data_IF_836796533902
#
_entry.id   IF_836796533902
#
_cell.length_a   1.000
_cell.length_b   1.000
_cell.length_c   1.000
_cell.angle_alpha   90.00
_cell.angle_beta   90.00
_cell.angle_gamma   90.00
#
_symmetry.space_group_name_H-M   'P 1'
#
loop_
_entity.id
_entity.type
_entity.pdbx_description
1 polymer ?
#
# COMPACT_ATOMS: atom_id res chain seq x y z
N UNK A 1 -74.64 -27.91 7.90
CA UNK A 1 -75.04 -26.95 8.42
C UNK A 1 -73.88 -26.51 9.67
N UNK A 2 -73.32 -24.98 9.28
CA UNK A 2 -72.64 -24.50 10.26
C UNK A 2 -71.25 -25.36 10.96
N UNK A 3 -70.17 -24.48 10.79
CA UNK A 3 -69.56 -23.34 10.84
C UNK A 3 -68.89 -23.22 12.41
N UNK A 4 -67.85 -22.83 12.93
CA UNK A 4 -67.25 -22.76 14.26
C UNK A 4 -66.25 -24.50 14.26
N UNK A 5 -65.34 -24.30 14.66
CA UNK A 5 -64.23 -23.47 15.64
C UNK A 5 -63.03 -23.43 14.82
N UNK A 6 -62.59 -22.32 14.14
CA UNK A 6 -61.72 -21.81 13.67
C UNK A 6 -60.83 -21.37 14.70
N UNK A 7 -59.27 -21.48 14.48
CA UNK A 7 -58.46 -20.48 15.70
C UNK A 7 -58.16 -21.13 16.87
N UNK A 8 -57.24 -21.93 17.01
CA UNK A 8 -56.16 -22.49 18.03
C UNK A 8 -55.02 -23.87 17.50
N UNK A 9 -54.39 -23.62 17.12
CA UNK A 9 -52.70 -23.28 17.68
C UNK A 9 -51.65 -22.83 16.37
N UNK A 10 -52.01 -21.61 16.25
CA UNK A 10 -50.74 -21.49 15.46
C UNK A 10 -50.27 -20.00 16.65
N UNK A 11 -49.57 -20.24 17.17
CA UNK A 11 -48.88 -19.23 18.12
C UNK A 11 -48.37 -19.98 19.20
N UNK A 12 -46.99 -20.01 18.19
CA UNK A 12 -45.33 -20.78 19.10
C UNK A 12 -44.19 -20.79 18.54
N UNK A 13 -43.96 -19.94 17.55
CA UNK A 13 -42.82 -19.69 16.45
C UNK A 13 -42.74 -18.67 16.45
N UNK A 14 -42.54 -17.36 16.78
CA UNK A 14 -42.22 -16.10 16.23
C UNK A 14 -41.62 -14.92 17.48
N UNK A 15 -40.65 -15.24 18.60
CA UNK A 15 -40.21 -14.57 19.26
C UNK A 15 -38.80 -15.05 19.70
N UNK A 16 -38.15 -14.76 18.74
CA UNK A 16 -36.67 -14.54 19.07
C UNK A 16 -35.81 -14.50 17.57
N UNK A 17 -36.26 -12.90 17.08
CA UNK A 17 -35.87 -11.83 15.76
C UNK A 17 -35.10 -10.26 16.99
N UNK A 18 -33.71 -9.91 16.68
CA UNK A 18 -33.72 -8.71 17.21
C UNK A 18 -33.80 -8.87 18.51
N UNK A 19 -32.56 -8.89 19.24
CA UNK A 19 -31.64 -8.56 20.40
C UNK A 19 -30.22 -8.44 20.55
N UNK A 20 -29.73 -8.22 19.39
CA UNK A 20 -28.52 -7.93 18.75
C UNK A 20 -27.73 -7.12 18.00
N UNK A 21 -27.98 -5.95 18.29
CA UNK A 21 -27.25 -4.83 18.19
C UNK A 21 -25.99 -5.54 18.67
N UNK A 22 -24.95 -5.96 17.66
CA UNK A 22 -23.79 -6.12 17.51
C UNK A 22 -23.31 -4.51 17.99
N UNK A 23 -22.73 -4.25 19.09
CA UNK A 23 -21.78 -3.19 19.31
C UNK A 23 -20.42 -3.96 18.05
N UNK A 24 -21.03 -3.01 16.70
CA UNK A 24 -19.39 -3.13 15.89
C UNK A 24 -18.79 -2.18 16.74
N UNK A 25 -17.55 -2.85 16.87
CA UNK A 25 -16.29 -1.95 17.37
C UNK A 25 -16.28 -0.40 16.46
N UNK A 26 -16.31 0.64 17.64
CA UNK A 26 -16.09 1.47 16.42
C UNK A 26 -14.85 1.30 15.25
N UNK A 27 -14.74 1.66 13.90
CA UNK A 27 -14.14 1.56 12.81
C UNK A 27 -12.55 2.66 13.20
N UNK A 28 -11.81 2.07 13.79
CA UNK A 28 -10.52 2.93 14.29
C UNK A 28 -10.16 4.11 12.84
N UNK A 29 -10.49 5.27 13.26
CA UNK A 29 -10.52 6.77 12.21
C UNK A 29 -9.28 7.19 12.53
N UNK A 30 -8.13 6.85 13.60
CA UNK A 30 -7.08 7.42 13.65
C UNK A 30 -5.56 6.16 13.56
N UNK A 31 -4.73 6.44 12.56
CA UNK A 31 -3.50 5.31 12.35
C UNK A 31 -2.93 5.23 13.49
N UNK A 32 -1.95 4.11 14.13
CA UNK A 32 -1.86 3.56 15.32
C UNK A 32 -0.47 4.16 14.94
N UNK A 33 -0.11 5.16 16.46
CA UNK A 33 1.29 5.24 16.73
C UNK A 33 2.28 3.88 16.76
N UNK A 34 3.23 4.06 15.77
CA UNK A 34 3.95 2.81 15.52
C UNK A 34 5.21 3.90 15.14
N UNK A 35 6.50 3.55 16.13
CA UNK A 35 7.98 4.23 16.39
C UNK A 35 8.54 4.11 14.45
N UNK A 36 9.07 4.64 14.33
CA UNK A 36 10.08 4.91 13.34
C UNK A 36 11.71 3.56 13.81
N UNK A 37 11.86 3.29 14.77
CA UNK A 37 12.62 2.40 14.87
C UNK A 37 11.86 0.79 14.55
N UNK A 38 10.66 1.05 14.94
CA UNK A 38 9.90 -0.68 14.80
C UNK A 38 9.14 -0.42 13.90
N UNK A 39 8.95 0.14 13.17
CA UNK A 39 8.83 0.51 11.64
C UNK A 39 10.00 -0.20 10.61
N UNK A 40 11.24 0.48 10.59
CA UNK A 40 12.53 -0.13 10.18
C UNK A 40 12.66 -1.10 10.49
N UNK A 41 12.50 -1.57 11.63
CA UNK A 41 12.88 -3.52 12.10
C UNK A 41 11.91 -3.98 11.03
N UNK A 42 11.02 -4.03 10.97
CA UNK A 42 9.89 -4.58 10.38
C UNK A 42 9.89 -4.64 8.84
N UNK A 43 10.27 -3.59 8.71
CA UNK A 43 10.56 -3.48 7.12
C UNK A 43 11.88 -4.67 6.69
N UNK A 44 12.55 -4.04 7.48
CA UNK A 44 13.87 -5.30 6.97
C UNK A 44 13.35 -6.45 7.41
N UNK A 45 12.66 -7.01 8.24
CA UNK A 45 12.61 -8.30 8.33
C UNK A 45 11.89 -9.00 7.62
N UNK A 46 10.64 -7.75 7.25
CA UNK A 46 9.83 -8.19 6.22
C UNK A 46 10.74 -8.32 4.40
N UNK A 47 11.48 -7.57 4.17
CA UNK A 47 12.23 -7.58 2.86
C UNK A 47 13.26 -8.89 3.16
N UNK A 48 13.51 -9.43 3.70
CA UNK A 48 14.38 -10.44 4.10
C UNK A 48 13.96 -11.57 3.89
N UNK A 49 12.46 -11.90 4.33
CA UNK A 49 11.86 -12.79 4.59
C UNK A 49 11.60 -12.82 3.02
N UNK A 50 10.70 -11.72 2.50
CA UNK A 50 10.01 -11.95 1.25
C UNK A 50 11.42 -12.32 0.24
N UNK A 51 12.40 -11.43 0.18
CA UNK A 51 13.38 -11.64 -1.02
C UNK A 51 13.91 -13.05 -1.15
N UNK A 52 13.29 -14.26 -0.60
CA UNK A 52 13.42 -15.67 -0.37
C UNK A 52 12.50 -16.16 -1.14
N UNK A 53 11.04 -15.65 -1.43
CA UNK A 53 10.33 -16.58 -1.89
C UNK A 53 9.53 -15.16 -2.95
N UNK A 54 8.55 -16.23 -3.40
CA UNK A 54 7.73 -15.24 -4.47
C UNK A 54 6.13 -15.00 -4.24
N UNK A 55 6.23 -13.60 -3.54
CA UNK A 55 4.73 -13.89 -3.29
C UNK A 55 4.13 -13.08 -4.48
N UNK A 56 2.18 -13.75 -4.73
CA UNK A 56 1.70 -13.30 -5.05
C UNK A 56 0.99 -11.88 -4.85
N UNK A 57 0.44 -11.16 -6.01
CA UNK A 57 -0.28 -10.06 -5.19
C UNK A 57 0.22 -8.73 -4.49
N UNK A 58 1.30 -9.32 -4.26
CA UNK A 58 2.26 -8.29 -3.89
C UNK A 58 2.50 -6.56 -4.43
N UNK A 59 2.15 -6.64 -5.76
CA UNK A 59 2.21 -4.98 -6.51
C UNK A 59 0.39 -4.73 -6.42
N UNK A 60 -0.29 -4.14 -5.43
CA UNK A 60 -1.72 -4.09 -6.08
C UNK A 60 -2.49 -4.60 -6.07
N UNK A 61 -2.27 -5.76 -5.07
CA UNK A 61 -3.14 -6.70 -5.11
C UNK A 61 -3.13 -8.00 -6.02
N UNK A 62 -2.34 -7.70 -7.35
CA UNK A 62 -2.02 -8.88 -8.63
C UNK A 62 -1.22 -9.32 -8.95
N UNK A 63 0.00 -8.65 -8.78
CA UNK A 63 1.78 -8.97 -9.56
C UNK A 63 1.94 -9.30 -8.38
N UNK A 64 3.07 -10.49 -8.93
CA UNK A 64 4.17 -11.20 -8.21
C UNK A 64 4.80 -10.60 -7.48
N UNK A 65 5.75 -10.33 -6.57
CA UNK A 65 7.14 -9.40 -6.38
C UNK A 65 8.61 -9.92 -7.30
N UNK A 66 8.07 -9.47 -8.84
CA UNK A 66 9.34 -10.00 -9.45
C UNK A 66 9.99 -8.67 -10.25
N UNK A 67 11.31 -8.37 -9.69
CA UNK A 67 12.15 -7.76 -10.03
C UNK A 67 12.84 -7.96 -11.32
N UNK A 68 12.64 -6.84 -12.05
CA UNK A 68 13.60 -7.55 -13.32
C UNK A 68 15.31 -6.42 -13.35
N UNK A 69 15.18 -5.41 -13.03
CA UNK A 69 16.42 -4.69 -12.19
C UNK A 69 17.13 -4.81 -11.23
N UNK A 70 18.61 -4.39 -11.74
CA UNK A 70 19.08 -4.41 -10.16
C UNK A 70 19.04 -4.53 -8.81
N UNK A 71 17.42 -3.66 -8.50
CA UNK A 71 17.16 -3.44 -7.29
C UNK A 71 16.83 -4.84 -6.49
N UNK A 72 16.96 -5.92 -7.48
CA UNK A 72 16.70 -6.71 -6.41
C UNK A 72 17.83 -7.46 -6.07
N UNK A 73 18.72 -7.04 -6.23
CA UNK A 73 19.95 -7.00 -5.33
C UNK A 73 20.50 -6.27 -4.13
N UNK A 74 19.42 -5.28 -4.48
CA UNK A 74 19.49 -4.59 -3.30
C UNK A 74 19.13 -4.82 -1.52
N UNK A 75 20.18 -4.52 -0.54
CA UNK A 75 19.80 -5.25 0.37
C UNK A 75 18.41 -4.81 1.48
N UNK A 76 17.99 -5.58 2.37
CA UNK A 76 16.70 -5.44 2.84
C UNK A 76 17.03 -3.95 3.81
N UNK A 77 18.19 -3.92 4.38
CA UNK A 77 18.77 -2.08 5.00
C UNK A 77 18.12 -1.44 4.24
N UNK A 78 19.14 -0.89 2.91
CA UNK A 78 18.91 -0.04 2.03
C UNK A 78 17.41 -0.11 0.95
N UNK A 79 16.11 -1.27 1.00
CA UNK A 79 15.16 -1.38 0.87
C UNK A 79 14.49 -0.79 2.28
N UNK A 80 14.79 -0.90 3.27
CA UNK A 80 13.87 -0.33 4.25
C UNK A 80 14.16 1.20 4.63
N UNK A 81 15.75 1.39 4.45
CA UNK A 81 15.78 3.06 4.31
C UNK A 81 15.21 4.12 3.26
N UNK A 82 15.16 4.06 1.78
CA UNK A 82 14.21 4.41 1.05
C UNK A 82 12.77 4.17 1.33
N UNK A 83 12.52 3.03 1.87
CA UNK A 83 10.63 2.58 1.96
C UNK A 83 10.48 4.17 3.34
N UNK A 84 11.21 3.86 4.20
CA UNK A 84 11.34 5.26 5.17
C UNK A 84 11.40 6.65 4.59
N UNK A 85 12.30 6.95 3.94
CA UNK A 85 12.39 8.15 3.48
C UNK A 85 11.32 8.34 1.86
N UNK A 86 10.84 7.54 1.78
CA UNK A 86 9.75 7.86 0.44
C UNK A 86 8.77 8.42 1.43
N UNK A 87 7.92 7.29 2.11
CA UNK A 87 6.95 7.33 2.71
C UNK A 87 7.14 8.54 4.01
N UNK A 88 7.99 9.22 4.48
CA UNK A 88 8.27 10.39 4.62
C UNK A 88 8.19 11.43 3.57
N UNK A 89 8.45 11.48 2.26
CA UNK A 89 8.21 12.22 1.42
C UNK A 89 6.58 12.38 0.78
N UNK A 90 6.12 11.41 1.01
CA UNK A 90 4.80 11.03 0.49
C UNK A 90 3.82 12.19 1.95
N UNK A 91 4.45 11.38 3.00
CA UNK A 91 3.91 12.29 4.35
C UNK A 91 3.74 14.32 4.19
N UNK A 92 5.26 14.38 4.07
CA UNK A 92 5.40 15.80 4.09
C UNK A 92 5.14 16.52 2.56
N UNK A 93 4.78 15.91 1.86
CA UNK A 93 3.87 16.18 0.41
C UNK A 93 2.22 16.61 0.88
N UNK A 94 1.67 16.04 2.12
CA UNK A 94 0.56 16.27 2.42
C UNK A 94 -0.31 15.26 1.66
N UNK A 95 0.06 14.52 1.43
CA UNK A 95 -1.17 13.33 0.50
C UNK A 95 -2.03 12.45 1.60
N UNK A 96 -3.29 12.77 1.29
CA UNK A 96 -3.99 12.00 2.15
C UNK A 96 -5.41 11.88 1.25
N UNK A 97 -5.23 10.29 0.98
CA UNK A 97 -5.82 9.83 0.09
C UNK A 97 -7.19 8.66 0.46
N UNK A 98 -7.42 8.82 1.57
CA UNK A 98 -7.84 8.18 2.31
C UNK A 98 -8.73 9.05 2.67
N UNK A 99 -8.78 10.28 2.53
CA UNK A 99 -10.36 11.41 3.03
C UNK A 99 -10.16 12.11 1.87
N UNK A 100 -9.28 12.89 0.92
CA UNK A 100 -9.11 13.61 -0.62
C UNK A 100 -8.27 13.15 -1.06
N UNK A 101 -9.13 12.59 -2.63
CA UNK A 101 -8.16 11.52 -3.13
C UNK A 101 -7.49 12.81 -4.70
N UNK A 102 -7.69 13.69 -4.55
CA UNK A 102 -6.80 14.84 -5.88
C UNK A 102 -5.83 15.43 -4.48
N UNK A 103 -5.88 14.64 -3.66
CA UNK A 103 -4.08 14.52 -2.72
C UNK A 103 -2.93 14.06 -3.31
N UNK A 104 -3.54 13.07 -4.39
CA UNK A 104 -2.34 12.21 -4.87
C UNK A 104 -1.13 13.02 -5.41
N UNK A 105 -0.10 12.34 -4.92
CA UNK A 105 1.44 12.77 -5.30
C UNK A 105 1.29 12.63 -7.17
N UNK A 106 1.57 13.70 -8.02
CA UNK A 106 1.55 12.87 -9.02
C UNK A 106 3.16 11.72 -9.51
N UNK A 107 3.07 10.85 -9.86
CA UNK A 107 4.12 10.01 -10.41
C UNK A 107 5.72 10.26 -10.74
N UNK A 108 5.67 11.43 -11.38
CA UNK A 108 7.10 12.38 -12.01
C UNK A 108 7.34 12.27 -10.63
N UNK A 109 6.78 13.57 -9.82
CA UNK A 109 7.13 13.90 -8.40
C UNK A 109 8.06 12.73 -7.51
N UNK A 110 7.43 11.42 -7.57
CA UNK A 110 8.17 10.41 -6.92
C UNK A 110 9.09 9.53 -7.72
N UNK A 111 8.77 9.83 -8.99
CA UNK A 111 9.94 9.79 -9.50
C UNK A 111 11.57 10.14 -9.44
N UNK A 112 10.87 11.69 -9.13
CA UNK A 112 12.40 12.45 -9.07
C UNK A 112 12.71 12.64 -7.84
N UNK A 113 11.91 12.30 -6.80
CA UNK A 113 12.76 11.63 -5.08
C UNK A 113 13.40 10.39 -5.45
N UNK A 114 12.52 9.58 -5.76
CA UNK A 114 13.69 8.35 -6.09
C UNK A 114 14.92 8.52 -7.03
N UNK A 115 15.26 9.29 -8.51
CA UNK A 115 16.34 9.13 -8.62
C UNK A 115 17.22 10.27 -8.18
N UNK A 116 16.69 11.13 -7.18
CA UNK A 116 17.74 11.90 -6.29
C UNK A 116 17.87 10.82 -5.26
N UNK A 117 17.33 10.32 -4.70
CA UNK A 117 17.67 9.13 -3.68
C UNK A 117 18.78 8.14 -4.15
N UNK A 118 18.32 7.41 -5.26
CA UNK A 118 19.12 6.37 -5.42
C UNK A 118 20.56 6.54 -6.58
N UNK A 119 20.24 7.96 -6.93
CA UNK A 119 21.64 8.45 -7.64
C UNK A 119 22.73 9.25 -6.36
N UNK A 120 22.41 8.46 -5.36
CA UNK A 120 23.29 9.20 -3.98
C UNK A 120 24.21 8.22 -3.65
N UNK A 121 25.60 8.34 -3.76
CA UNK A 121 26.83 7.36 -3.24
C UNK A 121 26.54 6.86 -1.94
N UNK A 122 25.96 7.85 -1.44
CA UNK A 122 25.58 7.25 -0.02
C UNK A 122 24.38 6.79 0.59
N UNK A 123 23.61 6.19 -0.23
CA UNK A 123 22.51 5.13 -0.59
C UNK A 123 22.74 3.86 -1.36
N UNK A 124 23.08 4.33 -2.29
CA UNK A 124 23.77 3.34 -3.49
C UNK A 124 24.44 3.25 -4.86
N UNK A 125 25.61 2.59 -4.55
CA UNK A 125 26.58 3.07 -5.79
C UNK A 125 26.06 2.02 -6.98
N UNK A 126 25.59 1.24 -7.19
CA UNK A 126 25.03 0.43 -8.27
C UNK A 126 24.38 1.24 -9.38
N UNK A 127 23.38 1.42 -8.98
CA UNK A 127 22.20 2.32 -9.16
C UNK A 127 22.62 2.97 -10.59
N UNK A 128 23.70 3.90 -10.28
CA UNK A 128 24.39 5.06 -11.34
C UNK A 128 25.03 3.88 -12.44
N UNK A 129 25.86 2.98 -12.10
CA UNK A 129 25.99 2.28 -13.32
C UNK A 129 24.85 1.60 -13.78
N UNK A 130 24.01 1.30 -13.44
CA UNK A 130 22.95 0.89 -14.73
C UNK A 130 22.98 1.40 -15.96
N UNK A 131 22.26 1.01 -17.31
CA UNK A 131 22.22 1.15 -18.54
C UNK A 131 20.77 2.43 -18.15
N UNK A 132 20.46 3.49 -18.89
CA UNK A 132 19.46 4.07 -18.81
C UNK A 132 18.09 3.43 -18.71
N UNK A 133 17.82 2.36 -19.53
CA UNK A 133 16.90 1.14 -19.59
C UNK A 133 16.51 0.98 -18.03
N UNK A 134 17.32 0.78 -17.64
CA UNK A 134 17.79 -0.26 -16.40
C UNK A 134 17.00 0.61 -14.85
N UNK A 135 17.97 1.96 -15.01
CA UNK A 135 17.25 2.84 -14.52
C UNK A 135 15.97 2.97 -13.78
N UNK A 136 15.23 3.29 -15.43
CA UNK A 136 14.04 3.66 -15.35
C UNK A 136 13.24 2.29 -14.32
N UNK A 137 13.53 1.43 -14.95
CA UNK A 137 13.16 -0.17 -13.69
C UNK A 137 13.08 -0.21 -12.45
N UNK A 138 14.45 0.39 -12.52
CA UNK A 138 15.04 0.21 -10.70
C UNK A 138 14.09 1.26 -10.09
N UNK A 139 13.62 2.36 -10.54
CA UNK A 139 12.87 3.38 -9.78
C UNK A 139 11.51 2.85 -9.88
N UNK A 140 11.03 2.30 -11.11
CA UNK A 140 9.57 2.07 -10.71
C UNK A 140 9.69 0.96 -9.46
N UNK A 141 10.74 -0.07 -9.80
CA UNK A 141 10.09 -1.44 -8.67
C UNK A 141 10.69 -1.01 -7.51
N UNK A 142 11.31 0.02 -7.56
CA UNK A 142 11.54 0.54 -5.71
C UNK A 142 10.09 1.34 -5.34
N UNK A 143 9.50 2.47 -5.89
CA UNK A 143 8.54 3.05 -5.61
C UNK A 143 7.20 2.30 -4.98
N UNK A 144 7.57 0.93 -6.50
CA UNK A 144 6.52 -0.05 -5.50
C UNK A 144 6.62 -0.83 -4.71
N UNK A 145 7.50 -1.20 -4.66
CA UNK A 145 8.13 -2.19 -2.99
C UNK A 145 8.37 -1.62 -1.96
N UNK A 146 8.72 -0.47 -2.58
CA UNK A 146 9.19 0.15 -1.12
C UNK A 146 7.78 0.51 0.10
N UNK A 147 6.81 1.36 -0.95
CA UNK A 147 5.70 1.75 -0.21
C UNK A 147 4.83 0.10 0.11
N UNK A 148 4.85 -0.39 -0.52
CA UNK A 148 4.22 -1.85 -0.03
C UNK A 148 5.11 -2.31 1.25
N UNK A 149 6.56 -2.57 1.43
CA UNK A 149 7.11 -2.63 2.16
C UNK A 149 6.63 -1.89 3.50
N UNK A 150 6.76 -0.75 3.56
CA UNK A 150 6.34 0.64 4.37
C UNK A 150 4.75 -0.12 5.26
N UNK A 151 3.78 -0.29 4.33
CA UNK A 151 2.36 -0.37 4.54
C UNK A 151 2.51 -2.08 5.14
N UNK A 152 2.70 -2.59 4.38
CA UNK A 152 2.57 -4.28 5.05
C UNK A 152 3.58 -3.95 6.73
N UNK A 153 4.38 -3.57 6.99
CA UNK A 153 4.66 -3.45 7.68
C UNK A 153 4.29 -2.69 9.00
N UNK A 154 3.59 -1.33 8.90
CA UNK A 154 2.59 -0.81 9.50
C UNK A 154 1.18 -1.68 9.53
N UNK A 155 0.75 -2.18 8.78
CA UNK A 155 -0.70 -3.13 8.76
C UNK A 155 0.02 -4.11 10.02
N UNK A 156 1.23 -5.09 9.98
CA UNK A 156 1.60 -6.37 10.90
C UNK A 156 1.95 -5.51 12.44
N UNK A 157 2.62 -4.58 12.04
CA UNK A 157 2.57 -3.92 13.86
C UNK A 157 1.15 -2.63 14.43
N UNK A 158 0.72 -2.55 13.65
CA UNK A 158 -1.22 -1.56 13.31
C UNK A 158 -2.07 -2.65 13.97
N UNK A 159 -2.27 -3.72 13.44
CA UNK A 159 -2.95 -4.98 13.04
C UNK A 159 -4.47 -4.58 13.11
N UNK A 160 -5.51 -5.04 13.88
CA UNK A 160 -7.04 -4.53 13.57
C UNK A 160 -6.89 -2.55 14.10
N UNK A 161 -6.28 -2.04 14.35
CA UNK A 161 -6.15 -0.66 14.66
C UNK A 161 -6.08 0.13 13.23
N UNK A 162 -5.93 -0.35 12.15
CA UNK A 162 -5.30 0.50 11.01
C UNK A 162 -6.81 0.50 10.29
N UNK A 163 -6.90 1.68 10.05
CA UNK A 163 -8.28 2.35 9.45
C UNK A 163 -8.40 1.59 7.96
N UNK A 164 -9.57 1.12 7.93
CA UNK A 164 -10.01 0.56 6.28
C UNK A 164 -9.72 0.99 4.99
N UNK A 165 -10.31 2.49 5.11
CA UNK A 165 -9.63 3.64 4.24
C UNK A 165 -8.47 3.93 4.12
N UNK A 166 -7.50 3.73 5.03
CA UNK A 166 -6.25 3.66 4.86
C UNK A 166 -5.67 2.78 4.11
N UNK A 167 -5.74 1.44 4.25
CA UNK A 167 -5.63 0.29 3.55
C UNK A 167 -6.22 0.40 1.88
N UNK A 168 -7.39 1.00 1.69
CA UNK A 168 -7.63 1.12 0.43
C UNK A 168 -7.16 2.41 -0.40
N UNK A 169 -6.79 3.68 0.48
CA UNK A 169 -5.95 4.29 -0.42
C UNK A 169 -4.41 4.04 -0.54
N UNK A 170 -3.87 3.41 -0.16
CA UNK A 170 -2.87 2.56 -0.68
C UNK A 170 -2.74 1.49 -1.64
N UNK A 171 -4.02 0.81 -1.67
CA UNK A 171 -4.03 -0.31 -2.97
C UNK A 171 -4.51 0.98 -4.32
N UNK A 172 -4.84 1.45 -4.05
CA UNK A 172 -5.32 2.72 -5.08
C UNK A 172 -4.09 3.55 -5.38
N UNK A 173 -3.18 3.85 -4.32
CA UNK A 173 -1.79 4.35 -4.81
C UNK A 173 -1.22 3.46 -5.74
N UNK A 174 -0.99 2.65 -5.30
CA UNK A 174 -0.21 1.27 -5.67
C UNK A 174 -0.36 1.08 -6.67
N UNK A 175 -1.59 1.11 -7.21
CA UNK A 175 -2.35 0.71 -8.59
C UNK A 175 -2.11 2.46 -9.82
N UNK A 176 -1.90 3.09 -9.28
CA UNK A 176 -1.89 4.53 -9.93
C UNK A 176 -0.38 4.69 -10.48
N UNK A 177 0.55 4.50 -9.07
CA UNK A 177 1.85 4.11 -9.67
C UNK A 177 2.52 3.12 -10.54
N UNK A 178 1.67 1.92 -10.39
CA UNK A 178 1.56 0.67 -11.65
C UNK A 178 1.43 1.06 -12.81
N UNK A 179 0.27 1.73 -12.94
CA UNK A 179 -0.01 2.29 -14.49
C UNK A 179 0.52 3.14 -15.09
N UNK A 180 1.44 4.76 -14.26
CA UNK A 180 1.98 5.14 -14.75
C UNK A 180 3.41 4.84 -14.73
N UNK A 181 4.19 3.99 -15.48
CA UNK A 181 5.79 3.66 -15.04
C UNK A 181 5.72 4.54 -16.46
N UNK A 182 6.56 5.78 -16.75
CA UNK A 182 7.08 6.49 -17.83
C UNK A 182 8.08 5.72 -18.70
N UNK A 183 8.05 5.19 -20.13
CA UNK A 183 9.02 4.63 -20.96
C UNK A 183 9.76 6.36 -20.90
N UNK A 184 10.69 5.93 -21.21
CA UNK A 184 11.38 7.51 -21.94
C UNK A 184 11.48 7.88 -23.30
N UNK A 185 10.05 6.45 -24.43
CA UNK A 185 10.12 7.03 -25.72
C UNK A 185 8.63 7.26 -25.88
N UNK A 186 8.00 7.32 -24.61
CA UNK A 186 6.32 8.01 -24.43
C UNK A 186 5.96 8.63 -23.58
N UNK A 187 5.59 9.90 -23.34
CA UNK A 187 5.73 10.79 -22.52
C UNK A 187 3.91 10.51 -21.69
N UNK A 188 3.58 9.65 -22.37
CA UNK A 188 1.67 9.29 -21.70
C UNK A 188 1.20 10.13 -20.71
N UNK A 189 1.03 11.43 -21.20
CA UNK A 189 -0.40 12.07 -20.75
C UNK A 189 0.21 12.67 -19.28
N UNK A 190 0.79 13.61 -19.18
CA UNK A 190 0.71 14.56 -18.44
C UNK A 190 -0.83 15.74 -18.23
N UNK A 191 -1.98 15.66 -19.26
CA UNK A 191 -2.82 15.39 -19.10
C UNK A 191 -3.87 14.97 -19.17
N UNK A 192 -3.89 13.59 -17.94
CA UNK A 192 -4.87 12.61 -17.50
C UNK A 192 -4.55 12.58 -16.26
N UNK A 193 -3.54 13.14 -15.52
CA UNK A 193 -3.51 13.32 -13.79
C UNK A 193 -4.54 13.58 -13.52
N UNK A 194 -5.39 13.03 -12.60
CA UNK A 194 -6.30 14.17 -11.14
C UNK A 194 -5.53 15.42 -11.12
N UNK A 195 -5.15 16.76 -11.35
CA UNK A 195 -4.49 17.70 -10.76
C UNK A 195 -5.37 18.10 -9.28
#
# INVERSE_FOLDING_TARGET
MNFLFCRLALLGICLFAFAGCSDQPATPRVMPKVSDEQLKKSIIDQAHQIDQTVIDGWFFGQEPRLFKSGYRKTTPEQKAEFAMDYAKMVADSGQKMDVKWDSYIPYSKRREFAIAWWSDPAHDTEYVKQDPRYKVLWIHEALLDGSELWWRSYERLGGAAVPPPAVLAHDAEQSLVSKYSESDHNPGSFSTQPR
#
